data_IF_348149700732
#
_entry.id   IF_348149700732
#
_cell.length_a   1.000
_cell.length_b   1.000
_cell.length_c   1.000
_cell.angle_alpha   90.00
_cell.angle_beta   90.00
_cell.angle_gamma   90.00
#
_symmetry.space_group_name_H-M   'P 1'
#
loop_
_entity.id
_entity.type
_entity.pdbx_description
1 polymer ?
#
# COMPACT_ATOMS: atom_id res chain seq x y z
N UNK A 1 -6.61 -14.82 -10.05
CA UNK A 1 -6.51 -13.24 -9.91
C UNK A 1 -7.61 -12.97 -8.59
N UNK A 2 -7.54 -12.74 -7.70
CA UNK A 2 -7.80 -12.36 -6.52
C UNK A 2 -8.57 -11.11 -6.21
N UNK A 3 -7.79 -9.98 -7.45
CA UNK A 3 -8.17 -8.90 -6.72
C UNK A 3 -9.55 -8.19 -7.84
N UNK A 4 -10.25 -9.13 -8.88
CA UNK A 4 -11.76 -8.70 -9.27
C UNK A 4 -12.45 -9.00 -8.25
N UNK A 5 -12.90 -9.97 -7.08
CA UNK A 5 -13.08 -10.14 -6.31
C UNK A 5 -13.12 -9.29 -5.22
N UNK A 6 -12.36 -8.13 -5.18
CA UNK A 6 -12.29 -7.23 -3.81
C UNK A 6 -13.13 -6.29 -4.18
N UNK A 7 -12.95 -5.54 -5.29
CA UNK A 7 -14.13 -4.31 -5.24
C UNK A 7 -13.13 -2.97 -6.07
N UNK A 8 -11.69 -3.08 -6.17
CA UNK A 8 -10.94 -2.49 -6.58
C UNK A 8 -10.89 -2.09 -8.14
N UNK A 9 -11.40 -0.65 -8.35
CA UNK A 9 -11.37 0.03 -9.37
C UNK A 9 -10.08 0.87 -9.92
N UNK A 10 -9.51 0.54 -10.98
CA UNK A 10 -8.45 1.44 -11.72
C UNK A 10 -9.00 2.87 -12.65
N UNK A 11 -8.23 3.94 -12.17
CA UNK A 11 -9.15 4.95 -12.82
C UNK A 11 -7.87 5.54 -14.29
N UNK A 12 -6.82 5.21 -14.23
CA UNK A 12 -5.97 5.63 -15.37
C UNK A 12 -4.59 5.07 -15.40
N UNK A 13 -4.22 4.35 -16.73
CA UNK A 13 -3.09 3.62 -17.31
C UNK A 13 -2.75 4.02 -18.17
N UNK A 14 -1.41 4.44 -18.47
CA UNK A 14 -1.18 5.32 -19.84
C UNK A 14 -1.14 3.69 -20.91
N UNK A 15 -0.75 4.51 -22.27
CA UNK A 15 -1.15 3.58 -23.39
C UNK A 15 -0.14 2.40 -23.13
N UNK A 16 0.10 1.35 -23.65
CA UNK A 16 1.07 0.52 -23.96
C UNK A 16 1.78 0.61 -25.20
N UNK A 17 3.32 1.04 -25.50
CA UNK A 17 3.99 1.23 -26.37
C UNK A 17 3.67 -0.19 -26.79
N UNK A 18 4.13 -0.15 -28.63
CA UNK A 18 3.81 -1.03 -29.71
C UNK A 18 4.50 -2.41 -28.47
N UNK A 19 5.95 -1.88 -28.77
CA UNK A 19 6.95 -2.80 -28.33
C UNK A 19 6.69 -3.99 -26.97
N UNK A 20 6.14 -3.28 -25.90
CA UNK A 20 5.61 -3.72 -24.57
C UNK A 20 4.23 -4.62 -25.27
N UNK A 21 3.77 -4.40 -26.20
CA UNK A 21 2.42 -5.56 -26.81
C UNK A 21 2.98 -6.35 -27.73
N UNK A 22 4.46 -6.40 -28.60
CA UNK A 22 4.29 -7.46 -28.87
C UNK A 22 5.49 -8.26 -28.17
N UNK A 23 6.50 -7.50 -27.43
CA UNK A 23 7.43 -8.48 -26.24
C UNK A 23 6.50 -9.15 -25.27
N UNK A 24 6.75 -10.08 -24.91
CA UNK A 24 6.04 -11.05 -24.03
C UNK A 24 7.62 -11.77 -23.47
N UNK A 25 8.92 -11.16 -23.65
CA UNK A 25 9.98 -12.13 -23.48
C UNK A 25 10.54 -11.85 -22.00
N UNK A 26 9.77 -10.71 -21.16
CA UNK A 26 9.88 -10.53 -19.57
C UNK A 26 8.85 -11.03 -19.07
N UNK A 27 8.69 -11.68 -17.62
CA UNK A 27 7.90 -12.05 -16.87
C UNK A 27 7.62 -10.48 -16.42
N UNK A 28 5.83 -10.74 -16.51
CA UNK A 28 5.32 -9.59 -15.81
C UNK A 28 5.69 -9.41 -14.44
N UNK A 29 6.12 -7.95 -13.86
CA UNK A 29 6.74 -7.52 -12.44
C UNK A 29 4.34 -7.88 -11.67
N UNK A 30 4.56 -8.43 -10.59
CA UNK A 30 3.34 -8.56 -9.60
C UNK A 30 3.03 -7.44 -9.64
N UNK A 31 1.73 -6.68 -9.80
CA UNK A 31 1.75 -5.12 -9.36
C UNK A 31 2.12 -4.61 -7.65
N UNK A 32 1.33 -6.04 -7.03
CA UNK A 32 1.92 -5.33 -5.51
C UNK A 32 3.91 -5.24 -5.51
N UNK A 33 4.84 -5.81 -6.52
CA UNK A 33 5.82 -5.35 -6.54
C UNK A 33 6.57 -4.22 -7.65
N UNK A 34 5.15 -3.44 -8.15
CA UNK A 34 5.46 -2.14 -8.99
C UNK A 34 5.83 -1.31 -8.09
N UNK A 35 7.03 -0.66 -7.83
CA UNK A 35 7.03 0.89 -8.01
C UNK A 35 6.59 2.00 -8.10
N UNK A 36 6.02 2.91 -7.78
CA UNK A 36 5.18 4.01 -8.03
C UNK A 36 3.62 3.79 -8.35
N UNK A 37 3.25 3.37 -7.61
CA UNK A 37 1.81 2.89 -7.51
C UNK A 37 1.14 3.83 -6.17
N UNK A 38 -0.13 4.36 -6.81
CA UNK A 38 -0.86 4.97 -6.69
C UNK A 38 -1.87 3.68 -5.76
N UNK A 39 -2.40 3.81 -4.31
CA UNK A 39 -3.27 3.37 -3.41
C UNK A 39 -4.41 3.68 -2.89
N UNK A 40 -5.40 2.87 -2.76
CA UNK A 40 -6.76 3.63 -2.09
C UNK A 40 -6.96 2.47 -0.50
N UNK A 41 -6.92 3.15 0.95
CA UNK A 41 -7.23 2.29 1.88
C UNK A 41 -8.95 2.91 1.97
N UNK A 42 -9.71 1.85 2.05
CA UNK A 42 -11.21 2.43 2.15
C UNK A 42 -10.91 2.42 3.73
N UNK A 43 -11.77 3.19 4.53
CA UNK A 43 -12.28 2.64 6.03
C UNK A 43 -14.16 2.06 5.64
N UNK A 44 -14.50 1.40 6.86
CA UNK A 44 -16.36 0.90 7.06
C UNK A 44 -16.77 2.24 6.95
N UNK A 45 -16.06 3.36 7.54
CA UNK A 45 -16.85 5.02 8.08
C UNK A 45 -16.63 6.11 6.69
N UNK A 46 -16.69 5.20 5.64
CA UNK A 46 -16.51 5.65 4.71
C UNK A 46 -15.81 6.82 3.80
N UNK A 47 -14.72 6.90 5.35
CA UNK A 47 -13.09 7.66 4.52
C UNK A 47 -12.14 7.19 3.93
N UNK A 48 -11.43 7.21 2.94
CA UNK A 48 -10.89 7.08 1.71
C UNK A 48 -9.07 7.94 2.41
N UNK A 49 -8.26 7.13 2.34
CA UNK A 49 -7.11 7.75 2.22
C UNK A 49 -6.09 7.36 0.97
N UNK A 50 -5.86 8.27 0.40
CA UNK A 50 -5.19 8.05 -1.23
C UNK A 50 -3.75 8.32 -1.10
N UNK A 51 -2.74 7.26 -1.05
CA UNK A 51 -1.08 7.75 -1.42
C UNK A 51 -0.48 6.66 -2.60
N UNK A 52 0.91 7.57 -2.30
CA UNK A 52 1.62 7.13 -3.24
C UNK A 52 2.96 5.94 -2.89
N UNK A 53 3.15 5.21 -3.55
CA UNK A 53 4.44 4.11 -3.03
C UNK A 53 5.43 4.02 -3.93
N UNK A 54 6.05 5.35 -3.58
CA UNK A 54 7.72 5.18 -4.15
C UNK A 54 8.56 3.94 -4.45
N UNK A 55 8.33 3.23 -3.58
CA UNK A 55 8.57 1.45 -3.48
C UNK A 55 7.52 0.58 -3.53
N UNK A 56 7.45 -0.83 -3.20
CA UNK A 56 6.68 -1.72 -3.04
C UNK A 56 5.60 -1.27 -2.19
N UNK A 57 4.90 -1.95 -2.29
CA UNK A 57 3.11 -1.33 -1.66
C UNK A 57 3.00 -2.30 -0.71
N UNK A 58 4.15 -3.33 -0.30
CA UNK A 58 4.43 -3.99 0.96
C UNK A 58 5.24 -3.18 1.78
N UNK A 59 6.16 -2.61 1.57
CA UNK A 59 7.14 -1.43 1.96
C UNK A 59 6.33 -0.66 2.90
N UNK A 60 5.29 0.12 1.88
CA UNK A 60 4.85 0.91 2.37
C UNK A 60 3.83 0.57 3.67
N UNK A 61 3.13 -0.28 3.60
CA UNK A 61 2.41 -1.04 4.20
C UNK A 61 3.32 -1.15 5.97
N UNK A 62 4.38 -1.54 5.76
CA UNK A 62 5.16 -2.13 7.10
C UNK A 62 5.55 -0.23 7.69
N UNK A 63 5.66 0.54 6.90
CA UNK A 63 5.77 2.18 7.61
C UNK A 63 5.08 2.83 7.67
N UNK A 64 3.55 2.14 7.72
CA UNK A 64 2.63 2.64 7.85
C UNK A 64 2.27 1.97 9.25
N UNK A 65 2.34 0.79 9.49
CA UNK A 65 2.44 -0.10 10.78
C UNK A 65 3.32 0.57 11.88
N UNK A 66 4.67 0.80 11.24
CA UNK A 66 5.47 1.26 12.65
C UNK A 66 4.94 2.65 12.66
N UNK A 67 4.88 3.63 12.02
CA UNK A 67 4.12 4.77 12.28
C UNK A 67 3.10 4.88 13.60
N UNK A 68 2.17 4.02 13.27
CA UNK A 68 0.84 3.66 14.14
C UNK A 68 1.02 3.35 15.03
N UNK A 69 1.69 2.16 15.45
CA UNK A 69 2.88 1.72 16.40
C UNK A 69 3.15 2.66 17.06
N UNK A 70 3.79 3.47 17.02
CA UNK A 70 4.78 5.16 17.20
C UNK A 70 3.65 5.87 18.23
N UNK A 71 2.32 6.21 17.27
CA UNK A 71 1.43 6.92 17.82
C UNK A 71 0.72 6.63 18.98
N UNK A 72 0.47 4.52 18.46
CA UNK A 72 -0.21 4.15 19.92
C UNK A 72 0.60 4.37 21.23
N UNK A 73 2.08 4.18 20.97
CA UNK A 73 2.99 4.05 21.78
C UNK A 73 2.98 5.23 22.34
N UNK A 74 2.87 6.56 21.92
CA UNK A 74 2.86 7.37 22.67
C UNK A 74 1.91 8.06 23.28
N UNK A 75 0.57 7.72 22.53
CA UNK A 75 -0.90 7.74 23.46
C UNK A 75 -0.68 7.16 24.76
N UNK A 76 -0.35 5.95 24.99
CA UNK A 76 -0.07 5.16 25.98
C UNK A 76 0.94 5.76 26.78
N UNK A 77 1.92 6.56 26.72
CA UNK A 77 2.63 7.14 27.25
C UNK A 77 1.82 8.78 27.98
N UNK A 78 1.40 8.78 27.22
CA UNK A 78 0.16 10.09 27.79
C UNK A 78 -0.75 9.90 28.89
N UNK A 79 -1.08 8.72 28.68
CA UNK A 79 -2.40 8.20 29.01
C UNK A 79 -1.41 7.20 30.84
N UNK A 80 -0.10 7.30 30.79
CA UNK A 80 0.54 7.02 32.11
C UNK A 80 0.99 5.49 32.30
N UNK A 81 0.43 5.03 30.62
CA UNK A 81 0.62 3.42 30.74
C UNK A 81 2.03 2.69 30.94
N UNK A 82 2.35 1.80 31.02
CA UNK A 82 3.86 0.88 31.06
C UNK A 82 4.68 1.25 29.77
N UNK A 83 5.81 1.33 29.67
CA UNK A 83 6.40 1.04 28.19
C UNK A 83 5.77 -0.22 27.80
N UNK A 84 5.90 -0.58 26.07
CA UNK A 84 5.68 -1.34 25.14
C UNK A 84 6.89 -1.95 25.30
N UNK A 85 7.68 -3.52 26.02
CA UNK A 85 9.02 -3.90 26.08
C UNK A 85 8.43 -5.22 25.25
N UNK A 86 7.90 -4.63 23.61
CA UNK A 86 8.20 -6.37 23.08
C UNK A 86 9.63 -6.21 22.31
N UNK A 87 10.61 -6.91 22.50
CA UNK A 87 11.55 -7.18 22.13
C UNK A 87 11.50 -7.91 21.01
#
# INVERSE_FOLDING_TARGET
MAWKRMGFKVWFKGNRTLRSILRNDKEKVPLDQCPGLVYEIKCECSASYIGEADNTLAHRYQEHMKSLTRCRNALNRLNGGPPNTSR
#
